data_IF_208199577803
#
_entry.id   IF_208199577803
#
_cell.length_a   1.000
_cell.length_b   1.000
_cell.length_c   1.000
_cell.angle_alpha   90.00
_cell.angle_beta   90.00
_cell.angle_gamma   90.00
#
_symmetry.space_group_name_H-M   'P 1'
#
loop_
_entity.id
_entity.type
_entity.pdbx_description
1 polymer ?
#
# COMPACT_ATOMS: atom_id res chain seq x y z
N UNK A 1 -40.56 22.69 38.78
CA UNK A 1 -40.71 21.34 38.19
C UNK A 1 -41.03 21.98 36.92
N UNK A 2 -39.96 21.24 35.66
CA UNK A 2 -39.97 21.49 34.28
C UNK A 2 -38.28 22.02 34.04
N UNK A 3 -37.68 21.12 33.79
CA UNK A 3 -36.25 20.51 33.63
C UNK A 3 -36.77 20.66 32.27
N UNK A 4 -35.67 21.87 31.43
CA UNK A 4 -35.95 21.59 29.76
C UNK A 4 -34.60 21.14 29.58
N UNK A 5 -34.47 20.22 28.89
CA UNK A 5 -33.16 19.24 28.39
C UNK A 5 -32.51 20.21 27.58
N UNK A 6 -31.20 20.35 28.10
CA UNK A 6 -29.94 20.73 27.66
C UNK A 6 -29.93 18.87 26.32
N UNK A 7 -30.45 19.26 25.31
CA UNK A 7 -30.14 18.13 24.28
C UNK A 7 -28.98 18.55 23.93
N UNK A 8 -27.78 18.01 24.36
CA UNK A 8 -26.61 18.06 23.83
C UNK A 8 -26.44 17.86 22.22
N UNK A 9 -26.49 18.68 20.80
CA UNK A 9 -26.17 19.07 19.47
C UNK A 9 -25.17 18.43 19.41
N UNK A 10 -24.43 17.59 20.37
CA UNK A 10 -23.61 16.43 19.32
C UNK A 10 -23.44 15.71 18.05
N UNK A 11 -23.97 15.74 16.74
CA UNK A 11 -24.18 15.19 15.99
C UNK A 11 -23.90 15.84 14.66
N UNK A 12 -23.19 16.75 14.34
CA UNK A 12 -22.74 17.31 13.38
C UNK A 12 -20.94 17.01 13.55
N UNK A 13 -20.58 16.42 13.10
CA UNK A 13 -19.09 15.90 12.94
C UNK A 13 -19.48 14.77 12.01
N UNK A 14 -20.22 15.11 11.04
CA UNK A 14 -20.06 14.16 9.45
C UNK A 14 -18.68 14.92 9.28
N UNK A 15 -17.83 14.05 9.08
CA UNK A 15 -16.26 14.67 9.19
C UNK A 15 -16.36 15.12 8.22
N UNK A 16 -15.75 16.19 7.60
CA UNK A 16 -14.84 16.52 6.22
C UNK A 16 -13.44 16.01 6.62
N UNK A 17 -13.38 14.78 6.02
CA UNK A 17 -12.17 14.02 5.81
C UNK A 17 -12.33 14.52 4.13
N UNK A 18 -12.87 15.30 3.27
CA UNK A 18 -12.83 15.75 1.86
C UNK A 18 -11.68 16.31 1.80
N UNK A 19 -10.05 15.54 1.41
CA UNK A 19 -9.25 16.10 0.84
C UNK A 19 -7.92 15.74 1.76
N UNK A 20 -8.00 15.13 2.68
CA UNK A 20 -6.62 14.91 3.36
C UNK A 20 -5.75 13.83 2.69
N UNK A 21 -4.43 14.01 2.24
CA UNK A 21 -3.59 13.03 1.72
C UNK A 21 -3.58 11.76 2.79
N UNK A 22 -3.81 10.13 1.72
CA UNK A 22 -3.32 9.28 2.90
C UNK A 22 -2.35 9.08 3.76
N UNK A 23 -1.02 9.87 3.23
CA UNK A 23 -0.15 9.78 3.93
C UNK A 23 0.60 11.40 3.78
N UNK A 24 1.41 11.95 4.27
CA UNK A 24 2.30 12.77 4.53
C UNK A 24 3.90 12.14 4.28
N UNK A 25 5.04 13.31 3.60
CA UNK A 25 6.07 13.29 3.59
C UNK A 25 6.64 12.79 4.95
N UNK A 26 6.35 13.43 5.73
CA UNK A 26 6.95 13.24 7.60
C UNK A 26 6.52 11.18 7.72
N UNK A 27 5.49 10.35 7.20
CA UNK A 27 5.16 9.37 7.92
C UNK A 27 6.40 8.32 7.19
N UNK A 28 7.23 8.86 6.33
CA UNK A 28 8.43 8.04 5.47
C UNK A 28 9.86 8.79 6.29
N UNK A 29 10.89 7.98 6.36
CA UNK A 29 11.93 8.02 5.98
C UNK A 29 12.64 9.16 4.85
N UNK A 30 12.18 8.30 3.49
CA UNK A 30 12.86 8.75 2.46
C UNK A 30 12.00 9.07 1.16
N UNK A 31 11.92 10.03 0.50
CA UNK A 31 11.61 10.14 -0.38
C UNK A 31 12.11 10.53 -1.42
N UNK A 32 11.86 10.49 -2.85
CA UNK A 32 11.92 10.95 -4.04
C UNK A 32 10.92 11.15 -5.16
N UNK A 33 11.46 12.57 -5.83
CA UNK A 33 10.07 12.63 -6.62
C UNK A 33 11.29 12.12 -8.12
N UNK A 34 10.10 11.36 -8.81
CA UNK A 34 10.70 10.63 -9.81
C UNK A 34 10.26 11.25 -10.86
N UNK A 35 11.27 11.55 -11.89
CA UNK A 35 10.83 12.46 -13.47
C UNK A 35 9.38 12.21 -13.98
N UNK A 36 8.53 12.92 -14.33
CA UNK A 36 7.26 12.57 -14.95
C UNK A 36 6.23 14.02 -15.45
N UNK A 37 5.98 14.19 -16.33
CA UNK A 37 5.06 15.25 -16.62
C UNK A 37 4.16 15.50 -15.44
N UNK A 38 3.38 14.31 -14.57
CA UNK A 38 2.91 14.76 -14.01
C UNK A 38 3.03 14.22 -12.26
N UNK A 39 4.19 14.50 -11.88
CA UNK A 39 4.80 14.30 -10.74
C UNK A 39 4.64 13.18 -10.21
N UNK A 40 5.44 12.14 -10.12
CA UNK A 40 5.22 10.79 -9.13
C UNK A 40 6.65 10.71 -8.52
N UNK A 41 5.85 10.52 -7.23
CA UNK A 41 7.15 10.99 -5.78
C UNK A 41 6.40 9.21 -5.00
N UNK A 42 7.63 8.26 -4.66
CA UNK A 42 7.93 7.51 -4.54
C UNK A 42 8.46 7.80 -2.89
N UNK A 43 7.88 7.69 -1.89
CA UNK A 43 8.20 7.69 -0.38
C UNK A 43 8.28 6.28 -0.30
N UNK A 44 9.54 5.57 0.92
CA UNK A 44 9.91 5.00 1.92
C UNK A 44 10.51 4.70 2.66
N UNK A 45 10.36 3.52 3.54
CA UNK A 45 10.62 3.14 5.13
C UNK A 45 11.39 1.75 5.08
N UNK A 46 12.59 1.91 5.53
CA UNK A 46 12.68 0.42 5.77
C UNK A 46 12.38 -0.23 7.41
N UNK A 47 11.95 -1.23 7.16
CA UNK A 47 11.04 -1.32 8.70
C UNK A 47 12.24 -2.69 9.08
N UNK A 48 12.38 -2.82 10.86
CA UNK A 48 13.14 -3.98 11.34
C UNK A 48 12.80 -5.14 11.11
N UNK A 49 12.06 -5.20 10.58
CA UNK A 49 11.07 -6.24 10.03
C UNK A 49 11.56 -7.26 8.79
N UNK A 50 12.46 -6.52 8.03
CA UNK A 50 13.37 -6.80 6.94
C UNK A 50 11.78 -6.48 5.93
N UNK A 51 11.35 -5.60 5.69
CA UNK A 51 10.20 -5.39 5.27
C UNK A 51 10.27 -3.74 4.86
N UNK A 52 9.61 -3.38 3.65
CA UNK A 52 10.15 -2.14 3.19
C UNK A 52 8.31 -1.27 2.96
N UNK A 53 8.57 0.00 3.67
CA UNK A 53 7.08 0.25 3.35
C UNK A 53 6.92 1.38 2.70
N UNK A 54 5.96 1.24 1.33
CA UNK A 54 6.03 2.43 0.08
C UNK A 54 5.30 3.34 0.61
N UNK A 55 5.05 4.46 -0.25
CA UNK A 55 3.99 5.39 -0.60
C UNK A 55 3.88 5.75 -2.10
N UNK A 56 3.21 5.80 -2.71
CA UNK A 56 3.11 6.60 -3.97
C UNK A 56 2.01 7.26 -4.07
N UNK A 57 2.09 8.39 -4.68
CA UNK A 57 1.29 9.65 -5.38
C UNK A 57 2.16 10.36 -6.57
N UNK A 58 0.62 10.61 -7.40
CA UNK A 58 0.88 11.10 -8.89
C UNK A 58 -0.17 12.05 -8.73
N UNK A 59 -0.02 13.10 -10.13
CA UNK A 59 -0.72 13.82 -10.10
C UNK A 59 -1.90 13.32 -11.12
N UNK A 60 -2.62 12.20 -11.46
CA UNK A 60 -3.66 11.29 -11.68
C UNK A 60 -4.73 10.86 -11.13
N UNK A 61 -6.44 10.66 -11.16
CA UNK A 61 -6.63 10.08 -11.02
C UNK A 61 -7.10 8.61 -11.78
N UNK A 62 -6.18 8.12 -12.03
CA UNK A 62 -5.78 6.61 -12.68
C UNK A 62 -4.84 5.13 -11.73
N UNK A 63 -4.93 4.68 -12.21
CA UNK A 63 -3.93 3.44 -11.42
C UNK A 63 -2.69 4.20 -11.66
N UNK A 64 -1.90 3.78 -10.57
CA UNK A 64 -0.12 3.44 -10.43
C UNK A 64 0.03 2.21 -10.64
N UNK A 65 1.71 2.33 -11.18
CA UNK A 65 2.37 1.11 -10.87
C UNK A 65 3.68 1.25 -10.90
N UNK A 66 4.33 0.77 -9.97
CA UNK A 66 5.74 0.90 -9.68
C UNK A 66 6.37 -0.66 -9.59
N UNK A 67 7.30 -1.18 -10.25
CA UNK A 67 8.27 -2.14 -10.37
C UNK A 67 9.31 -2.25 -10.03
N UNK A 68 10.42 -3.12 -9.64
CA UNK A 68 11.68 -3.36 -9.56
C UNK A 68 12.29 -4.17 -10.95
N UNK A 69 13.49 -3.74 -11.23
CA UNK A 69 13.89 -4.06 -12.86
C UNK A 69 15.20 -4.13 -12.67
N UNK A 70 15.70 -5.45 -13.52
CA UNK A 70 17.13 -5.27 -14.34
C UNK A 70 17.87 -4.49 -14.72
N UNK A 71 17.12 -3.83 -15.64
CA UNK A 71 17.41 -3.53 -16.72
C UNK A 71 16.61 -1.68 -17.32
N UNK A 72 15.70 -1.91 -15.85
CA UNK A 72 14.71 -0.63 -16.87
C UNK A 72 13.22 -0.58 -17.56
N UNK A 73 13.11 -2.42 -18.00
CA UNK A 73 12.55 -2.07 -19.15
C UNK A 73 11.21 -3.13 -18.14
N UNK A 74 10.22 -3.42 -18.43
CA UNK A 74 9.06 -4.27 -17.84
C UNK A 74 9.02 -5.19 -18.13
N UNK A 75 9.99 -5.98 -18.84
CA UNK A 75 10.60 -7.35 -18.91
C UNK A 75 11.07 -7.94 -17.80
N UNK A 76 10.37 -8.90 -17.35
CA UNK A 76 11.08 -9.89 -16.22
C UNK A 76 10.52 -8.89 -15.35
N UNK A 77 9.96 -7.65 -14.80
CA UNK A 77 9.96 -6.65 -13.67
C UNK A 77 9.04 -7.92 -12.57
N UNK A 78 9.39 -7.14 -11.34
CA UNK A 78 8.35 -7.65 -10.42
C UNK A 78 7.51 -6.12 -10.08
N UNK A 79 6.21 -6.19 -10.27
CA UNK A 79 5.71 -5.31 -10.49
C UNK A 79 4.06 -5.03 -9.37
N UNK A 80 3.78 -4.22 -9.09
CA UNK A 80 2.50 -3.49 -8.40
C UNK A 80 1.99 -2.74 -8.99
N UNK A 81 0.44 -2.80 -9.25
CA UNK A 81 -0.33 -2.23 -9.70
C UNK A 81 -1.57 -1.62 -9.32
N UNK A 82 -1.90 -0.95 -8.72
CA UNK A 82 -3.01 0.02 -7.87
C UNK A 82 -4.18 1.02 -8.58
N UNK A 83 -5.05 1.40 -7.70
CA UNK A 83 -5.72 2.51 -7.97
C UNK A 83 -7.46 2.20 -6.92
N UNK A 84 -8.33 3.67 -7.63
CA UNK A 84 -9.73 3.29 -6.63
C UNK A 84 -10.77 3.47 -7.56
N UNK A 85 -11.61 2.54 -8.15
CA UNK A 85 -12.54 2.34 -8.82
C UNK A 85 -13.38 3.51 -8.09
N UNK A 86 -14.57 3.50 -9.81
CA UNK A 86 -15.33 4.92 -9.55
C UNK A 86 -16.44 4.53 -8.84
N UNK A 87 -16.17 3.41 -7.88
CA UNK A 87 -17.42 3.22 -6.68
C UNK A 87 -16.66 3.27 -5.30
N UNK A 88 -15.67 3.92 -5.44
CA UNK A 88 -14.58 4.07 -4.31
C UNK A 88 -14.04 2.48 -3.66
N UNK A 89 -14.27 1.30 -4.67
CA UNK A 89 -13.27 0.09 -4.18
C UNK A 89 -11.84 0.64 -4.70
N UNK A 90 -10.98 -0.13 -4.00
CA UNK A 90 -9.58 -0.55 -4.06
C UNK A 90 -9.68 -1.62 -4.85
N UNK A 91 -8.46 -1.13 -5.96
CA UNK A 91 -8.39 -2.35 -6.35
C UNK A 91 -6.11 -2.61 -6.53
N UNK A 92 -5.66 -3.49 -6.29
CA UNK A 92 -4.13 -4.15 -5.89
C UNK A 92 -3.82 -5.55 -6.86
N UNK A 93 -3.12 -5.74 -7.31
CA UNK A 93 -2.76 -6.87 -7.65
C UNK A 93 -0.88 -6.33 -7.90
N UNK A 94 -0.26 -7.74 -7.04
CA UNK A 94 0.90 -8.22 -7.66
C UNK A 94 1.16 -8.88 -9.03
N UNK A 95 2.51 -8.65 -9.49
CA UNK A 95 2.25 -8.64 -10.89
C UNK A 95 3.66 -9.16 -11.69
N UNK A 96 3.88 -9.79 -12.16
CA UNK A 96 5.05 -9.62 -12.75
C UNK A 96 5.58 -9.62 -14.75
N UNK A 97 6.64 -9.34 -15.33
CA UNK A 97 6.62 -9.34 -16.47
C UNK A 97 7.02 -10.13 -17.02
N UNK A 98 6.68 -10.59 -18.12
CA UNK A 98 6.49 -11.33 -19.69
C UNK A 98 7.91 -10.93 -19.90
N UNK A 99 8.26 -12.10 -20.87
CA UNK A 99 9.52 -11.79 -21.94
C UNK A 99 9.83 -10.62 -22.78
N UNK A 100 8.43 -10.14 -22.84
CA UNK A 100 8.00 -9.46 -24.59
C UNK A 100 7.46 -8.13 -24.28
N UNK A 101 7.19 -7.85 -22.88
CA UNK A 101 7.33 -6.57 -22.22
C UNK A 101 5.56 -6.26 -22.64
N UNK A 102 4.91 -7.34 -22.04
CA UNK A 102 3.36 -7.70 -22.84
C UNK A 102 2.57 -7.52 -21.22
N UNK A 103 1.13 -7.36 -21.15
CA UNK A 103 0.69 -7.24 -20.15
C UNK A 103 1.40 -7.71 -18.90
N UNK A 104 1.29 -7.41 -17.54
CA UNK A 104 2.18 -7.95 -16.54
C UNK A 104 0.81 -9.36 -15.79
N UNK A 105 1.28 -10.15 -15.99
CA UNK A 105 0.73 -11.66 -15.50
C UNK A 105 0.71 -11.35 -13.75
N UNK A 106 -0.37 -11.40 -13.45
CA UNK A 106 -0.96 -11.75 -12.08
C UNK A 106 0.31 -13.30 -11.55
N UNK A 107 0.98 -12.96 -10.28
CA UNK A 107 2.01 -13.02 -9.41
C UNK A 107 1.27 -14.69 -8.87
N UNK A 108 2.25 -15.55 -8.89
CA UNK A 108 1.11 -16.80 -8.26
C UNK A 108 1.24 -16.34 -6.45
N UNK A 109 2.27 -15.86 -6.03
CA UNK A 109 2.07 -15.68 -4.62
C UNK A 109 2.23 -13.77 -4.42
N UNK A 110 1.70 -13.46 -3.68
CA UNK A 110 1.43 -11.97 -3.62
C UNK A 110 2.27 -11.76 -2.51
N UNK A 111 3.16 -10.32 -2.91
CA UNK A 111 4.36 -10.40 -1.69
C UNK A 111 4.19 -8.89 -1.25
N UNK A 112 3.65 -8.17 -2.43
CA UNK A 112 3.28 -6.86 -1.98
C UNK A 112 1.82 -6.81 -1.56
N UNK A 113 2.19 -6.04 -0.41
CA UNK A 113 0.19 -5.92 0.77
C UNK A 113 0.44 -4.81 0.77
N UNK A 114 -0.94 -4.07 0.61
CA UNK A 114 -1.20 -2.91 0.28
C UNK A 114 -2.33 -2.83 1.76
N UNK A 115 -1.58 -1.75 1.95
CA UNK A 115 -1.60 -0.97 3.31
C UNK A 115 -3.08 -0.20 3.15
N UNK A 116 -3.01 0.66 2.59
CA UNK A 116 -3.85 1.86 1.99
C UNK A 116 -4.03 2.18 0.83
N UNK A 117 -5.19 2.61 -0.30
CA UNK A 117 -4.90 3.48 -1.34
C UNK A 117 -6.41 4.43 -1.31
N UNK A 118 -6.18 5.88 -1.24
CA UNK A 118 -7.53 6.75 -1.39
C UNK A 118 -6.96 7.98 -2.68
N UNK A 119 -8.07 8.57 -3.43
CA UNK A 119 -7.81 9.25 -4.22
C UNK A 119 -8.77 10.48 -4.75
N UNK A 120 -7.88 11.40 -4.50
CA UNK A 120 -8.64 13.01 -4.11
C UNK A 120 -8.89 13.53 -5.86
N UNK A 121 -9.64 14.45 -6.34
CA UNK A 121 -9.71 14.96 -7.27
C UNK A 121 -8.80 15.12 -8.23
N UNK A 122 -7.23 15.21 -8.09
CA UNK A 122 -6.10 15.24 -8.84
C UNK A 122 -5.02 14.36 -8.26
N UNK A 123 -4.87 13.55 -7.34
CA UNK A 123 -4.49 12.30 -6.84
C UNK A 123 -5.05 11.56 -6.43
N UNK A 124 -4.44 10.17 -7.05
CA UNK A 124 -4.24 9.12 -6.66
C UNK A 124 -3.00 8.71 -5.46
N UNK A 125 -3.20 7.77 -4.26
CA UNK A 125 -2.12 7.73 -3.30
C UNK A 125 -2.50 6.03 -2.95
N UNK A 126 -1.48 5.28 -3.00
CA UNK A 126 -1.04 3.87 -2.44
C UNK A 126 -0.27 3.76 -1.06
N UNK A 127 -0.72 2.90 -1.13
CA UNK A 127 0.76 2.72 0.60
C UNK A 127 0.35 1.37 0.14
N UNK A 128 1.64 0.74 0.75
CA UNK A 128 1.90 -0.89 0.87
C UNK A 128 3.33 -1.33 1.93
N UNK A 129 3.34 -2.76 1.90
CA UNK A 129 4.41 -3.01 2.44
C UNK A 129 4.90 -4.13 1.08
N UNK A 130 6.42 -4.55 1.37
CA UNK A 130 7.02 -5.76 0.87
C UNK A 130 7.96 -6.54 1.57
N UNK A 131 8.55 -7.34 1.79
CA UNK A 131 9.62 -7.95 2.08
C UNK A 131 10.69 -7.47 1.56
N UNK A 132 12.00 -7.42 1.94
CA UNK A 132 13.20 -6.80 1.15
C UNK A 132 13.48 -8.45 0.31
N UNK A 133 13.50 -9.29 0.61
CA UNK A 133 13.60 -10.46 0.22
C UNK A 133 12.20 -11.00 0.27
N UNK A 134 11.62 -11.90 -0.92
CA UNK A 134 9.74 -12.70 -0.47
C UNK A 134 10.55 -13.83 -0.94
N UNK A 135 11.51 -14.71 -1.33
CA UNK A 135 12.18 -15.62 -1.42
C UNK A 135 10.91 -16.13 -2.32
N UNK A 136 10.37 -15.50 -3.75
CA UNK A 136 9.88 -16.07 -4.81
C UNK A 136 11.05 -15.61 -5.81
N UNK A 137 12.07 -16.48 -6.11
CA UNK A 137 12.73 -15.80 -7.03
C UNK A 137 12.60 -16.08 -8.50
N UNK A 138 11.20 -16.78 -8.30
CA UNK A 138 10.76 -17.02 -9.87
C UNK A 138 9.88 -15.57 -11.04
N UNK A 139 9.46 -15.09 -9.95
CA UNK A 139 8.82 -14.13 -10.30
C UNK A 139 9.47 -12.62 -9.39
N UNK A 140 9.80 -12.77 -8.50
CA UNK A 140 10.20 -11.55 -7.76
C UNK A 140 11.81 -10.59 -7.93
N UNK A 141 12.04 -9.69 -7.54
CA UNK A 141 13.56 -9.40 -7.04
C UNK A 141 13.73 -8.83 -6.21
N UNK A 142 15.09 -9.40 -5.07
CA UNK A 142 15.52 -9.32 -4.08
C UNK A 142 15.75 -7.71 -4.04
N UNK A 143 15.44 -6.96 -2.77
CA UNK A 143 15.90 -5.48 -2.92
C UNK A 143 17.31 -5.42 -2.11
N UNK A 144 18.04 -5.68 -3.08
CA UNK A 144 19.46 -5.51 -2.58
C UNK A 144 20.18 -4.07 -2.08
N UNK A 145 21.02 -4.09 -1.22
CA UNK A 145 21.76 -3.05 -0.78
C UNK A 145 22.30 -2.09 -1.80
N UNK A 146 22.00 -1.32 -1.66
CA UNK A 146 22.93 0.22 -3.17
C UNK A 146 21.12 0.24 -4.17
N UNK A 147 21.81 1.12 -5.24
CA UNK A 147 20.80 1.11 -6.05
C UNK A 147 20.12 0.09 -6.68
N UNK A 148 18.37 0.05 -6.68
CA UNK A 148 17.78 -0.43 -7.39
C UNK A 148 17.18 0.06 -8.68
N UNK A 149 16.61 -0.74 -9.88
CA UNK A 149 16.11 0.04 -10.41
C UNK A 149 14.86 0.23 -10.68
N UNK A 150 13.88 1.16 -10.45
CA UNK A 150 12.56 1.16 -10.36
C UNK A 150 11.52 1.67 -11.98
N UNK A 151 11.09 0.82 -12.31
CA UNK A 151 9.93 1.28 -13.01
C UNK A 151 8.75 1.48 -13.02
N UNK A 152 8.31 2.86 -12.90
CA UNK A 152 6.99 3.67 -12.74
C UNK A 152 6.29 3.85 -13.88
N UNK A 153 5.09 3.59 -13.77
CA UNK A 153 3.80 4.21 -14.68
C UNK A 153 2.56 4.34 -14.22
N UNK A 154 1.57 5.22 -15.27
CA UNK A 154 0.71 6.14 -14.40
C UNK A 154 -0.35 6.29 -15.96
N UNK A 155 -1.76 5.98 -16.01
CA UNK A 155 -2.42 6.67 -16.55
C UNK A 155 -3.28 7.66 -16.39
N UNK A 156 -3.97 8.49 -17.09
CA UNK A 156 -3.98 10.04 -16.92
C UNK A 156 -5.63 10.26 -17.47
N UNK A 157 -6.64 9.35 -15.97
CA UNK A 157 -8.51 9.35 -16.78
C UNK A 157 -8.17 8.25 -17.23
N UNK A 158 -7.37 6.63 -17.41
CA UNK A 158 -7.84 5.72 -18.09
C UNK A 158 -9.30 4.87 -17.58
N UNK A 159 -9.72 3.93 -18.39
CA UNK A 159 -10.84 3.57 -18.33
C UNK A 159 -10.38 2.74 -16.93
N UNK A 160 -10.85 2.17 -15.91
CA UNK A 160 -11.01 1.65 -14.87
C UNK A 160 -10.70 0.03 -15.40
N UNK A 161 -9.90 -0.68 -14.75
CA UNK A 161 -10.04 -2.13 -14.88
C UNK A 161 -11.20 -2.78 -14.42
N UNK A 162 -11.28 -3.51 -14.45
CA UNK A 162 -12.57 -4.20 -13.89
C UNK A 162 -12.01 -4.96 -12.67
N UNK A 163 -12.62 -5.11 -11.61
CA UNK A 163 -12.21 -5.68 -10.24
C UNK A 163 -11.12 -6.70 -10.57
N UNK A 164 -11.63 -7.14 -11.69
CA UNK A 164 -10.15 -8.35 -12.03
C UNK A 164 -8.89 -8.19 -12.31
N UNK A 165 -9.01 -7.44 -12.70
CA UNK A 165 -7.80 -6.33 -13.63
C UNK A 165 -7.09 -7.08 -14.73
N UNK A 166 -8.02 -7.70 -15.21
CA UNK A 166 -7.93 -8.82 -16.67
C UNK A 166 -7.61 -7.81 -17.92
N UNK A 167 -6.58 -8.27 -18.61
CA UNK A 167 -6.27 -7.75 -19.60
C UNK A 167 -6.93 -6.70 -20.42
N UNK A 168 -8.04 -7.81 -21.00
CA UNK A 168 -9.21 -7.08 -21.42
C UNK A 168 -9.90 -5.51 -21.37
N UNK A 169 -9.49 -5.67 -20.24
CA UNK A 169 -9.99 -4.31 -18.96
C UNK A 169 -8.82 -3.19 -18.62
N UNK A 170 -7.92 -3.28 -18.70
CA UNK A 170 -6.64 -3.02 -18.24
C UNK A 170 -6.11 -2.03 -19.55
N UNK A 171 -6.19 -0.59 -18.98
CA UNK A 171 -5.66 0.51 -20.13
C UNK A 171 -3.95 0.30 -19.97
N UNK A 172 -2.93 0.80 -21.06
CA UNK A 172 -1.95 0.60 -21.24
C UNK A 172 -1.59 2.23 -20.83
N UNK A 173 -0.52 2.52 -19.82
CA UNK A 173 -0.05 3.56 -19.21
C UNK A 173 0.26 4.94 -20.16
N UNK A 174 -0.41 5.48 -19.86
CA UNK A 174 0.07 7.29 -20.59
C UNK A 174 1.12 7.47 -20.70
N UNK A 175 2.05 7.20 -19.20
CA UNK A 175 3.36 7.59 -19.18
C UNK A 175 4.01 6.29 -18.30
N UNK A 176 5.47 6.14 -18.59
CA UNK A 176 6.32 5.30 -17.92
C UNK A 176 7.51 5.89 -18.37
N UNK A 177 8.38 5.63 -16.89
CA UNK A 177 9.63 5.71 -17.02
C UNK A 177 10.45 4.90 -16.28
N UNK A 178 11.69 4.65 -16.23
CA UNK A 178 12.85 3.86 -15.30
C UNK A 178 13.32 5.11 -14.74
N UNK A 179 14.02 4.74 -13.09
CA UNK A 179 14.96 5.37 -12.41
C UNK A 179 16.06 4.61 -11.69
N UNK A 180 16.81 5.58 -11.28
CA UNK A 180 17.98 4.81 -10.23
C UNK A 180 17.95 4.94 -9.05
N UNK A 181 17.24 4.06 -8.11
CA UNK A 181 16.56 4.35 -6.78
C UNK A 181 17.88 3.66 -5.58
N UNK A 182 17.93 4.41 -4.68
CA UNK A 182 19.19 3.69 -3.55
C UNK A 182 18.14 3.59 -2.37
N UNK A 183 17.57 2.49 -2.32
CA UNK A 183 16.28 2.30 -1.11
C UNK A 183 16.85 2.33 0.50
N UNK A 184 18.19 2.33 -0.27
CA UNK A 184 18.73 2.69 1.86
C UNK A 184 18.38 1.15 2.21
N UNK A 185 18.57 0.04 2.01
CA UNK A 185 18.57 -1.64 2.46
C UNK A 185 19.66 -1.41 3.37
N UNK A 186 19.52 -2.13 4.12
CA UNK A 186 20.72 -1.96 5.11
C UNK A 186 21.46 -3.99 4.65
N UNK A 187 22.37 -4.04 5.05
CA UNK A 187 23.10 -5.33 4.43
C UNK A 187 22.47 -6.71 5.39
N UNK A 188 21.98 -6.05 6.60
CA UNK A 188 21.82 -6.74 7.70
C UNK A 188 20.26 -7.46 7.54
N UNK A 189 19.44 -6.82 6.79
CA UNK A 189 18.47 -7.09 6.48
C UNK A 189 17.93 -8.30 5.01
N UNK A 190 19.29 -8.07 3.77
CA UNK A 190 18.95 -8.86 3.36
C UNK A 190 19.31 -10.32 3.57
N UNK A 191 18.36 -10.96 4.17
CA UNK A 191 18.58 -12.28 4.63
C UNK A 191 18.49 -13.42 3.49
N UNK A 192 19.16 -14.74 3.43
CA UNK A 192 18.55 -15.57 2.46
C UNK A 192 17.15 -16.90 2.96
N UNK A 193 16.78 -16.83 2.08
CA UNK A 193 15.42 -17.64 2.39
C UNK A 193 15.86 -19.37 2.63
N UNK A 194 16.69 -19.31 3.50
CA UNK A 194 17.38 -20.44 4.15
C UNK A 194 16.77 -20.60 5.56
N UNK A 195 15.39 -21.03 5.30
CA UNK A 195 14.57 -21.51 6.40
C UNK A 195 14.85 -21.84 7.46
N UNK A 196 13.88 -21.26 8.55
CA UNK A 196 13.55 -21.65 10.04
C UNK A 196 13.32 -23.03 9.78
N UNK A 197 14.58 -23.75 10.49
CA UNK A 197 14.68 -25.19 10.27
C UNK A 197 16.19 -25.58 11.04
N UNK A 198 16.36 -25.28 12.10
CA UNK A 198 17.72 -26.07 12.22
C UNK A 198 17.28 -25.86 13.92
N UNK A 199 16.60 -27.19 14.55
CA UNK A 199 17.13 -27.16 15.42
C UNK A 199 18.53 -27.86 16.39
N UNK A 200 19.25 -26.90 16.94
CA UNK A 200 20.62 -27.23 17.11
C UNK A 200 20.78 -28.41 17.84
N UNK A 201 21.24 -29.63 17.72
CA UNK A 201 21.60 -31.00 17.90
C UNK A 201 22.74 -30.81 18.48
N UNK A 202 23.76 -30.91 19.38
CA UNK A 202 24.40 -31.06 19.43
C UNK A 202 24.80 -32.17 20.43
N UNK A 203 24.57 -33.54 19.81
CA UNK A 203 25.42 -35.05 20.41
C UNK A 203 26.44 -34.93 21.13
N UNK A 204 26.50 -35.33 22.71
CA UNK A 204 27.32 -36.64 22.91
C UNK A 204 26.61 -38.04 23.05
N UNK A 205 27.18 -39.14 22.90
CA UNK A 205 27.48 -40.33 23.32
C UNK A 205 27.37 -40.74 24.92
N UNK A 206 26.56 -41.69 25.92
CA UNK A 206 26.76 -42.64 26.15
C UNK A 206 25.72 -43.04 27.30
N UNK A 207 25.24 -44.45 27.30
CA UNK A 207 25.49 -45.43 28.50
C UNK A 207 23.93 -46.01 28.70
N UNK A 208 23.26 -47.11 28.56
CA UNK A 208 22.80 -48.32 29.07
C UNK A 208 21.31 -47.77 29.70
N UNK A 209 20.29 -48.44 29.82
CA UNK A 209 19.22 -49.19 30.41
C UNK A 209 18.69 -48.62 31.58
N UNK A 210 17.03 -48.45 31.26
CA UNK A 210 16.08 -49.07 32.14
C UNK A 210 15.05 -48.86 32.20
N UNK A 211 13.64 -49.97 31.40
CA UNK A 211 12.92 -50.64 31.88
C UNK A 211 11.52 -49.28 32.50
N UNK A 212 10.42 -49.42 31.90
CA UNK A 212 8.74 -49.87 32.27
C UNK A 212 8.02 -48.23 32.06
N UNK A 213 6.80 -48.84 31.40
CA UNK A 213 5.35 -48.61 31.61
C UNK A 213 4.94 -47.50 32.51
N UNK A 214 3.96 -46.66 31.28
CA UNK A 214 3.07 -45.59 31.56
C UNK A 214 2.16 -44.94 30.81
N UNK A 215 0.73 -45.81 30.55
CA UNK A 215 -0.17 -45.48 29.45
C UNK A 215 -0.78 -44.44 30.26
N UNK A 216 -0.73 -42.96 29.67
CA UNK A 216 -1.87 -41.72 30.75
C UNK A 216 -2.22 -40.90 29.64
N UNK A 217 -3.59 -41.11 29.38
CA UNK A 217 -4.57 -40.18 28.97
C UNK A 217 -4.66 -38.88 28.95
N UNK A 218 -5.37 -38.37 27.88
CA UNK A 218 -5.32 -37.08 27.49
C UNK A 218 -5.57 -35.51 28.20
N UNK A 219 -5.38 -34.42 28.23
CA UNK A 219 -5.70 -33.43 29.37
C UNK A 219 -7.11 -33.39 28.93
N UNK A 220 -8.51 -33.47 29.84
CA UNK A 220 -9.49 -32.67 29.87
C UNK A 220 -9.45 -30.63 30.27
N UNK A 221 -10.07 -30.04 28.99
CA UNK A 221 -9.98 -28.76 28.97
C UNK A 221 -11.46 -28.45 30.08
N UNK A 222 -10.89 -28.44 31.96
CA UNK A 222 -11.91 -27.49 32.61
C UNK A 222 -12.51 -26.35 32.60
N UNK A 223 -13.46 -25.74 31.80
CA UNK A 223 -13.61 -24.52 31.76
C UNK A 223 -14.79 -23.94 32.59
N UNK A 224 -13.52 -22.76 33.71
CA UNK A 224 -14.19 -22.65 35.06
C UNK A 224 -14.90 -21.92 34.38
N UNK A 225 -16.18 -21.54 34.87
CA UNK A 225 -17.55 -20.52 34.93
C UNK A 225 -17.10 -19.47 35.74
N UNK A 226 -16.61 -18.27 34.90
CA UNK A 226 -16.54 -16.91 35.86
C UNK A 226 -17.54 -16.17 35.23
N UNK A 227 -18.57 -16.25 35.78
CA UNK A 227 -19.45 -14.73 36.07
C UNK A 227 -18.48 -13.51 36.25
N UNK A 228 -19.52 -12.71 35.20
CA UNK A 228 -19.12 -11.27 35.66
C UNK A 228 -19.14 -10.70 33.95
N UNK A 229 -19.67 -9.88 33.66
CA UNK A 229 -20.55 -8.44 34.52
C UNK A 229 -21.79 -8.25 32.94
N UNK A 230 -22.60 -8.49 33.00
CA UNK A 230 -23.82 -8.42 31.41
C UNK A 230 -24.38 -6.57 31.50
N UNK A 231 -23.07 -5.42 31.13
CA UNK A 231 -22.73 -4.34 31.17
C UNK A 231 -22.09 -4.19 29.86
N UNK A 232 -20.94 -4.89 29.19
CA UNK A 232 -20.20 -5.48 28.72
C UNK A 232 -20.93 -5.29 26.67
N UNK A 233 -22.07 -6.57 26.63
CA UNK A 233 -22.47 -7.05 25.60
C UNK A 233 -23.70 -6.10 25.00
N UNK A 234 -23.97 -5.44 25.77
CA UNK A 234 -24.68 -4.48 25.53
C UNK A 234 -24.35 -3.10 24.87
N UNK A 235 -23.02 -2.47 24.99
CA UNK A 235 -22.52 -1.77 24.25
C UNK A 235 -22.07 -1.88 22.64
N UNK A 236 -21.35 -3.26 22.92
CA UNK A 236 -21.39 -3.60 21.39
C UNK A 236 -22.10 -4.09 20.54
N UNK A 237 -23.56 -4.40 21.27
CA UNK A 237 -24.84 -4.62 20.45
C UNK A 237 -25.06 -3.81 19.96
N UNK A 238 -25.34 -2.25 20.86
CA UNK A 238 -26.05 -1.36 19.79
C UNK A 238 -25.00 -0.50 19.52
N UNK A 239 -23.52 -0.61 19.38
CA UNK A 239 -22.73 0.20 18.23
C UNK A 239 -23.07 -0.43 16.92
N UNK A 240 -23.01 -2.16 16.94
CA UNK A 240 -23.93 -2.75 15.56
C UNK A 240 -24.88 -2.67 15.11
N UNK A 241 -25.66 -1.85 16.27
CA UNK A 241 -27.26 -2.17 15.64
C UNK A 241 -27.52 -0.38 14.99
N UNK A 242 -26.54 0.50 15.63
CA UNK A 242 -26.46 1.72 14.92
C UNK A 242 -25.69 1.41 13.61
N UNK A 243 -25.04 1.18 13.62
CA UNK A 243 -24.41 1.04 11.68
C UNK A 243 -25.41 0.19 11.18
N UNK A 244 -26.16 -0.86 11.47
CA UNK A 244 -27.15 -1.54 10.88
C UNK A 244 -28.05 -0.73 9.96
N UNK A 245 -28.85 0.23 11.21
CA UNK A 245 -29.94 1.11 10.96
C UNK A 245 -29.27 2.31 10.46
N UNK A 246 -28.23 2.67 10.11
CA UNK A 246 -28.11 3.77 9.30
C UNK A 246 -27.95 3.37 8.09
N UNK A 247 -27.66 1.80 8.01
CA UNK A 247 -27.43 1.06 6.66
C UNK A 247 -28.85 0.57 5.99
N UNK A 248 -30.05 0.55 6.92
CA UNK A 248 -31.04 0.65 6.54
C UNK A 248 -32.45 1.34 6.27
N UNK A 249 -32.36 2.41 6.29
CA UNK A 249 -33.81 3.41 6.84
C UNK A 249 -33.47 4.47 5.55
N UNK A 250 -32.01 4.04 4.57
CA UNK A 250 -32.29 4.84 3.81
C UNK A 250 -31.29 3.62 2.66
N UNK A 251 -32.59 3.83 1.56
CA UNK A 251 -31.80 3.12 0.32
C UNK A 251 -31.50 4.36 -0.74
N UNK A 252 -30.53 4.83 -0.05
CA UNK A 252 -29.94 5.85 -0.94
C UNK A 252 -28.50 4.93 -0.63
N UNK A 253 -28.17 4.35 -1.74
CA UNK A 253 -26.74 4.10 -2.24
C UNK A 253 -26.03 5.53 -3.15
N UNK A 254 -25.24 6.15 -2.21
CA UNK A 254 -24.62 7.05 -2.92
C UNK A 254 -23.86 6.29 -3.66
N UNK A 255 -24.18 6.21 -5.01
CA UNK A 255 -23.58 6.48 -6.16
C UNK A 255 -21.92 7.30 -6.29
N UNK A 256 -20.79 6.92 -5.66
CA UNK A 256 -19.94 8.02 -5.93
C UNK A 256 -19.68 8.40 -6.88
N UNK A 257 -19.97 10.33 -7.35
CA UNK A 257 -20.25 10.52 -8.08
C UNK A 257 -19.04 10.56 -9.25
N UNK A 258 -19.10 10.33 -10.34
CA UNK A 258 -18.45 9.90 -11.77
C UNK A 258 -17.20 10.54 -11.45
N UNK A 259 -15.62 9.93 -11.86
CA UNK A 259 -14.53 11.02 -11.17
C UNK A 259 -14.66 12.40 -12.02
N UNK A 260 -14.53 13.31 -11.94
CA UNK A 260 -13.96 14.46 -12.56
C UNK A 260 -13.03 14.38 -13.70
N UNK A 261 -12.82 14.56 -14.98
CA UNK A 261 -11.48 14.26 -15.22
C UNK A 261 -10.61 15.66 -14.76
N UNK A 262 -9.48 15.16 -14.82
CA UNK A 262 -8.25 16.28 -14.36
C UNK A 262 -8.54 17.31 -15.42
N UNK A 263 -8.79 18.61 -15.03
CA UNK A 263 -8.88 20.01 -16.10
C UNK A 263 -7.45 19.77 -16.58
N UNK A 264 -7.18 19.52 -17.78
CA UNK A 264 -5.62 19.85 -18.42
C UNK A 264 -5.25 21.59 -18.09
N UNK A 265 -6.36 21.94 -18.02
CA UNK A 265 -5.91 23.46 -17.99
C UNK A 265 -5.29 23.46 -16.49
N UNK A 266 -5.87 22.72 -15.35
CA UNK A 266 -5.02 22.92 -13.89
C UNK A 266 -3.67 22.03 -13.82
N UNK A 267 -3.65 20.91 -14.66
CA UNK A 267 -2.00 20.36 -14.51
C UNK A 267 -1.31 21.25 -15.21
N UNK A 268 -1.69 22.21 -16.19
CA UNK A 268 -1.00 23.15 -16.86
C UNK A 268 -0.18 23.96 -16.20
N UNK A 269 -1.57 24.73 -15.74
CA UNK A 269 -1.33 25.65 -14.59
C UNK A 269 -0.28 25.56 -13.10
N UNK A 270 -0.32 24.20 -12.92
CA UNK A 270 1.00 24.16 -11.94
C UNK A 270 1.77 23.64 -12.47
N UNK A 271 2.23 22.92 -13.78
CA UNK A 271 3.23 22.61 -14.47
C UNK A 271 4.07 24.20 -14.57
N UNK A 272 3.29 25.54 -15.02
CA UNK A 272 3.65 26.27 -15.18
C UNK A 272 4.27 27.51 -13.94
N UNK A 273 3.70 26.88 -12.87
CA UNK A 273 4.22 27.35 -11.34
C UNK A 273 5.18 26.62 -10.68
N UNK A 274 5.22 25.14 -10.91
CA UNK A 274 6.44 24.46 -11.22
C UNK A 274 7.93 25.15 -11.54
N UNK A 275 7.57 25.26 -12.96
CA UNK A 275 8.81 26.05 -13.82
C UNK A 275 8.79 27.29 -13.55
N UNK A 276 8.06 28.43 -12.87
CA UNK A 276 8.12 29.41 -12.02
C UNK A 276 8.98 29.40 -11.05
N UNK A 277 8.64 28.43 -10.24
CA UNK A 277 9.43 28.58 -8.93
C UNK A 277 11.05 27.78 -9.14
N UNK A 278 10.99 27.10 -10.38
CA UNK A 278 12.86 26.36 -10.66
C UNK A 278 13.62 28.07 -11.14
N UNK A 279 12.75 28.66 -12.14
CA UNK A 279 13.51 29.92 -12.38
C UNK A 279 13.50 31.05 -11.54
N UNK A 280 13.13 30.88 -10.53
CA UNK A 280 12.94 31.58 -9.47
C UNK A 280 14.16 31.86 -8.36
N UNK A 281 14.05 29.84 -8.15
CA UNK A 281 15.19 29.31 -6.99
C UNK A 281 16.72 29.42 -8.26
N UNK A 282 16.10 29.00 -9.65
CA UNK A 282 17.83 29.04 -10.29
C UNK A 282 18.47 30.71 -10.28
N UNK A 283 17.01 32.09 -10.11
CA UNK A 283 18.14 33.19 -10.13
C UNK A 283 18.57 33.64 -9.18
N UNK A 284 18.06 32.95 -7.78
CA UNK A 284 18.19 33.33 -6.21
C UNK A 284 20.02 32.68 -6.40
N UNK A 285 20.02 31.61 -6.17
CA UNK A 285 21.36 30.84 -6.51
C UNK A 285 22.55 31.53 -7.55
N UNK A 286 21.74 32.05 -8.30
CA UNK A 286 22.88 33.20 -9.59
C UNK A 286 23.25 34.24 -8.91
N UNK A 287 22.26 35.04 -8.31
CA UNK A 287 22.49 36.00 -7.65
C UNK A 287 23.57 36.33 -6.24
N UNK A 288 23.50 34.78 -5.23
CA UNK A 288 24.48 34.58 -4.58
C UNK A 288 25.33 34.02 -5.05
N UNK A 289 25.98 34.41 -5.83
CA UNK A 289 27.34 33.47 -6.10
C UNK A 289 28.38 34.30 -7.14
N UNK A 290 27.52 35.85 -7.57
CA UNK A 290 28.14 37.21 -7.85
C UNK A 290 28.71 38.05 -6.42
#
# INVERSE_FOLDING_TARGET
>A
MKLTIAVVSLALLASLTCGMPLFTPADFTHHVSLPAPHAFDLYWSVLPTAKVEFGLVAHTTGWLGLGISNDGSMASADIVIGGILDDATTYFSDRHGDLFNGFPEADVKQDWMLTGASEDNMHTYIKFERNVNTCDDAQDKVLATGTVKIIYAYTNNGSEPDAAMTKASFSIHDFRASADVDLMIPASLTNDCSSSGGNGTTTPSNGTSSTASGMGTAPTFDLHSGKNSATGAVIIALIVFVIFTIGFVGGVFYTAAPKPAVDENAAELERRRSEFMDRVTSDRTRSSMA
#
